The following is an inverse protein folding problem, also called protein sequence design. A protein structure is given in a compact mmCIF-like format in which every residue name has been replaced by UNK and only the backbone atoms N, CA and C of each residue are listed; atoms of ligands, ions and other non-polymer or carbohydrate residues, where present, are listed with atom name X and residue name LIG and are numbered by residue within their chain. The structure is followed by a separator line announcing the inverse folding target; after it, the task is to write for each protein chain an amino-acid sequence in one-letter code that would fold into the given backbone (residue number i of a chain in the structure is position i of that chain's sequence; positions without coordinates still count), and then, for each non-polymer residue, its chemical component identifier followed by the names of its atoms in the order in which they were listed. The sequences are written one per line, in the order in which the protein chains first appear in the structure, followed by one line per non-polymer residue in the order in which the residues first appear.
data_IF_408196423422
#
_entry.id   IF_408196423422
#
_cell.length_a   1.000
_cell.length_b   1.000
_cell.length_c   1.000
_cell.angle_alpha   90.00
_cell.angle_beta   90.00
_cell.angle_gamma   90.00
#
_symmetry.space_group_name_H-M   'P 1'
#
loop_
_entity.id
_entity.type
_entity.pdbx_description
1 polymer ?
#
# COMPACT_ATOMS: atom_id res chain seq x y z
N UNK A 1 -19.07 5.99 9.84
CA UNK A 1 -19.09 7.61 10.11
C UNK A 1 -17.34 7.67 10.32
N UNK A 2 -17.01 8.82 9.56
CA UNK A 2 -15.28 9.19 9.39
C UNK A 2 -15.11 10.83 9.80
N UNK A 3 -13.93 10.34 10.83
CA UNK A 3 -13.75 11.57 12.28
C UNK A 3 -13.36 13.01 11.22
N UNK A 4 -13.75 14.07 11.40
CA UNK A 4 -13.12 15.18 10.48
C UNK A 4 -13.32 16.55 11.73
N UNK A 5 -12.04 17.50 11.35
CA UNK A 5 -11.57 18.44 12.47
C UNK A 5 -12.49 19.76 11.90
N UNK A 6 -13.12 20.69 12.89
CA UNK A 6 -14.04 21.59 12.72
C UNK A 6 -13.20 22.73 13.50
N UNK A 7 -13.50 23.71 12.93
CA UNK A 7 -13.38 25.27 14.33
C UNK A 7 -14.91 25.67 14.60
N UNK A 8 -14.59 25.69 16.13
CA UNK A 8 -15.72 25.53 16.88
C UNK A 8 -15.76 26.90 17.47
N UNK A 9 -16.22 28.57 17.32
CA UNK A 9 -16.08 28.98 17.84
C UNK A 9 -15.89 29.34 19.38
N UNK A 10 -15.50 29.87 20.02
CA UNK A 10 -15.51 30.45 21.49
C UNK A 10 -16.54 31.28 22.03
N UNK A 11 -17.69 30.75 22.44
CA UNK A 11 -18.49 31.83 23.05
C UNK A 11 -18.56 32.29 24.15
N UNK A 12 -18.20 33.67 24.23
CA UNK A 12 -18.15 34.76 25.20
C UNK A 12 -17.80 36.22 25.30
N UNK A 13 -18.43 37.17 26.17
CA UNK A 13 -18.46 38.36 26.08
C UNK A 13 -17.25 38.95 25.34
N UNK A 14 -16.02 38.47 26.01
CA UNK A 14 -14.25 39.21 25.68
C UNK A 14 -13.39 37.70 24.74
N UNK A 15 -14.55 36.61 24.48
CA UNK A 15 -13.53 35.58 23.61
C UNK A 15 -13.78 35.45 22.05
N UNK A 16 -12.36 35.84 21.72
CA UNK A 16 -12.62 36.35 19.94
C UNK A 16 -11.53 34.97 19.91
N UNK A 17 -11.99 34.19 19.74
CA UNK A 17 -11.25 32.53 19.40
C UNK A 17 -11.81 31.39 18.85
N UNK A 18 -11.01 30.31 18.12
CA UNK A 18 -11.63 29.48 17.95
C UNK A 18 -11.13 28.17 18.82
N UNK A 19 -11.69 26.94 18.70
CA UNK A 19 -10.69 25.46 19.23
C UNK A 19 -11.48 24.36 18.02
N UNK A 20 -10.38 23.54 18.34
CA UNK A 20 -10.84 22.99 16.69
C UNK A 20 -10.98 21.10 17.84
N UNK A 21 -12.26 20.89 17.28
CA UNK A 21 -13.03 20.01 17.60
C UNK A 21 -12.73 18.57 16.64
N UNK A 22 -12.96 17.08 17.28
CA UNK A 22 -13.49 16.40 16.04
C UNK A 22 -14.73 15.98 16.07
N UNK A 23 -15.53 15.69 14.98
CA UNK A 23 -16.43 15.45 14.72
C UNK A 23 -17.05 14.22 13.83
N UNK A 24 -17.72 13.25 13.78
CA UNK A 24 -18.34 12.51 13.01
C UNK A 24 -19.39 13.14 11.57
N UNK A 25 -18.35 13.86 10.68
CA UNK A 25 -19.25 14.65 10.08
C UNK A 25 -19.00 13.96 8.20
N UNK A 26 -18.05 13.30 8.14
CA UNK A 26 -17.43 12.68 6.76
C UNK A 26 -17.69 11.40 6.60
N UNK A 27 -17.70 11.03 5.64
CA UNK A 27 -17.68 9.11 5.40
C UNK A 27 -17.07 8.68 4.74
N UNK A 28 -16.31 7.24 4.87
CA UNK A 28 -15.61 6.71 3.75
C UNK A 28 -16.01 5.66 3.28
N UNK A 29 -15.89 4.82 2.58
CA UNK A 29 -16.85 3.71 1.97
C UNK A 29 -15.60 2.77 1.07
N UNK A 30 -15.68 1.88 1.54
CA UNK A 30 -14.79 0.30 0.61
C UNK A 30 -15.63 -0.42 -0.02
N UNK A 31 -15.45 -0.77 -0.96
CA UNK A 31 -16.70 -1.60 -2.12
C UNK A 31 -15.61 -3.00 -2.61
N UNK A 32 -15.53 -4.00 -2.65
CA UNK A 32 -14.54 -4.78 -3.24
C UNK A 32 -14.52 -6.31 -3.32
N UNK A 33 -14.20 -6.94 -3.40
CA UNK A 33 -14.15 -8.32 -3.83
C UNK A 33 -12.46 -8.96 -3.47
N UNK A 34 -12.96 -10.24 -2.83
CA UNK A 34 -12.01 -10.87 -2.21
C UNK A 34 -11.32 -12.35 -2.66
N UNK A 35 -10.50 -13.12 -2.61
CA UNK A 35 -10.78 -14.58 -3.22
C UNK A 35 -9.84 -15.17 -3.01
N UNK A 36 -9.70 -15.90 -2.49
CA UNK A 36 -8.74 -17.09 -1.95
C UNK A 36 -8.28 -18.68 -2.30
N UNK A 37 -6.99 -19.05 -2.64
CA UNK A 37 -7.50 -20.19 -3.51
C UNK A 37 -5.94 -20.77 -2.78
N UNK A 38 -5.94 -21.83 -2.33
CA UNK A 38 -5.19 -22.80 -1.11
C UNK A 38 -5.45 -24.26 -1.97
N UNK A 39 -4.41 -24.76 -2.34
CA UNK A 39 -3.97 -26.44 -2.52
C UNK A 39 -2.57 -26.79 -1.96
N UNK A 40 -2.84 -28.20 -1.42
CA UNK A 40 -1.73 -29.05 -1.45
C UNK A 40 -1.26 -30.05 -1.89
N UNK A 41 -0.34 -30.21 -2.52
CA UNK A 41 0.04 -31.32 -3.85
C UNK A 41 1.03 -32.56 -3.01
N UNK A 42 0.42 -33.28 -2.33
CA UNK A 42 0.92 -34.42 -1.82
C UNK A 42 1.43 -33.62 -0.62
N UNK A 43 2.75 -34.14 -0.27
CA UNK A 43 3.33 -33.73 0.78
C UNK A 43 4.66 -32.88 0.74
N UNK A 44 4.45 -32.28 -0.59
CA UNK A 44 6.11 -31.69 -1.14
C UNK A 44 5.14 -30.10 -1.41
N UNK A 45 3.85 -30.07 -1.96
CA UNK A 45 3.84 -28.61 -1.95
C UNK A 45 2.67 -27.91 -1.37
N UNK A 46 2.29 -26.94 -0.90
CA UNK A 46 1.20 -25.75 -0.36
C UNK A 46 1.91 -24.53 -0.86
N UNK A 47 0.48 -23.79 -1.91
CA UNK A 47 0.14 -23.01 -2.43
C UNK A 47 -0.99 -22.31 -1.55
N UNK A 48 -0.45 -21.37 -1.46
CA UNK A 48 -1.99 -20.16 -1.20
C UNK A 48 -1.69 -18.59 -1.95
N UNK A 49 -3.11 -18.53 -2.45
CA UNK A 49 -3.48 -17.17 -3.30
C UNK A 49 -4.42 -16.62 -3.34
N UNK A 50 -4.17 -15.13 -2.67
CA UNK A 50 -4.90 -14.29 -2.11
C UNK A 50 -4.76 -13.19 -3.55
N UNK A 51 -6.22 -12.53 -3.46
CA UNK A 51 -6.44 -11.16 -4.48
C UNK A 51 -7.58 -10.81 -3.48
N UNK A 52 -7.53 -9.43 -3.38
CA UNK A 52 -8.73 -8.54 -3.27
C UNK A 52 -8.45 -7.18 -4.46
N UNK A 53 -9.63 -7.22 -4.73
CA UNK A 53 -9.99 -5.97 -5.42
C UNK A 53 -10.69 -5.07 -4.88
N UNK A 54 -10.61 -3.63 -4.30
CA UNK A 54 -11.51 -2.87 -3.51
C UNK A 54 -11.30 -0.99 -4.10
N UNK A 55 -12.03 -0.71 -4.27
CA UNK A 55 -12.17 0.70 -4.51
C UNK A 55 -12.98 1.40 -3.10
N UNK A 56 -11.75 2.20 -2.72
CA UNK A 56 -12.42 3.72 -1.33
C UNK A 56 -11.85 4.95 -1.86
N UNK A 57 -13.56 5.19 -1.54
CA UNK A 57 -14.12 6.87 -2.16
C UNK A 57 -14.86 7.36 -0.73
N UNK A 58 -14.64 8.81 -0.61
CA UNK A 58 -15.22 9.54 0.36
C UNK A 58 -15.08 10.79 0.06
N UNK A 59 -15.38 11.47 1.08
CA UNK A 59 -15.49 12.65 0.60
C UNK A 59 -13.83 13.38 1.12
N UNK A 60 -13.41 13.00 2.35
CA UNK A 60 -12.13 13.43 2.64
C UNK A 60 -11.14 11.96 3.20
N UNK A 61 -9.72 12.07 2.50
CA UNK A 61 -8.46 11.05 2.74
C UNK A 61 -8.31 11.25 4.76
N UNK A 62 -8.27 12.03 5.58
CA UNK A 62 -7.99 12.34 6.41
C UNK A 62 -9.02 13.27 7.76
N UNK A 63 -8.81 13.15 8.42
CA UNK A 63 -9.37 13.85 9.50
C UNK A 63 -9.35 15.63 9.53
N UNK A 64 -8.40 16.15 9.08
CA UNK A 64 -7.79 17.21 9.10
C UNK A 64 -7.93 17.82 7.44
N UNK A 65 -8.18 17.11 6.47
CA UNK A 65 -8.33 17.29 4.91
C UNK A 65 -8.87 18.50 4.70
N UNK A 66 -10.47 18.50 5.14
CA UNK A 66 -11.41 19.64 5.02
C UNK A 66 -10.78 21.14 5.96
N UNK A 67 -10.49 20.88 6.76
CA UNK A 67 -10.36 22.16 8.12
C UNK A 67 -8.72 22.75 7.16
N UNK A 68 -7.58 21.66 6.49
CA UNK A 68 -6.58 22.47 5.59
C UNK A 68 -6.77 23.08 4.89
N UNK A 69 -7.63 22.34 3.78
CA UNK A 69 -8.63 22.77 2.37
C UNK A 69 -9.20 24.58 2.58
N UNK A 70 -9.70 24.53 3.81
CA UNK A 70 -10.61 26.09 4.15
C UNK A 70 -9.69 26.75 4.58
N UNK A 71 -8.85 26.89 5.70
CA UNK A 71 -7.54 27.46 6.05
C UNK A 71 -7.12 27.88 3.97
N UNK A 72 -6.58 26.81 3.38
CA UNK A 72 -5.50 27.27 2.64
C UNK A 72 -6.43 28.18 1.29
N UNK A 73 -7.77 28.18 1.27
CA UNK A 73 -8.50 28.97 0.51
C UNK A 73 -9.01 27.63 -0.51
N UNK A 74 -8.76 26.54 -0.55
CA UNK A 74 -9.63 25.87 -0.74
C UNK A 74 -10.99 25.47 -0.90
N UNK A 75 -11.59 25.18 -2.78
CA UNK A 75 -13.06 24.80 -2.06
C UNK A 75 -12.94 23.22 -1.44
N UNK A 76 -14.07 22.89 -0.27
CA UNK A 76 -14.37 21.87 0.13
C UNK A 76 -15.01 20.86 -1.15
N UNK A 77 -14.56 19.62 -0.70
CA UNK A 77 -14.99 18.90 -1.91
C UNK A 77 -16.44 17.82 -1.41
N UNK A 78 -17.40 18.48 -2.31
CA UNK A 78 -18.91 18.57 -2.09
C UNK A 78 -18.76 17.19 -2.75
N UNK A 79 -18.05 16.20 -3.31
CA UNK A 79 -18.32 14.99 -4.18
C UNK A 79 -17.09 13.96 -3.79
N UNK A 80 -17.86 13.08 -4.30
CA UNK A 80 -17.72 11.07 -3.13
C UNK A 80 -16.32 11.63 -4.11
N UNK A 81 -14.64 11.29 -3.87
CA UNK A 81 -13.86 10.78 -4.59
C UNK A 81 -12.75 9.60 -4.08
N UNK A 82 -12.31 9.20 -5.03
CA UNK A 82 -11.31 8.43 -4.16
C UNK A 82 -10.44 8.73 -3.61
N UNK A 83 -10.07 7.78 -2.30
CA UNK A 83 -9.03 8.16 -0.96
C UNK A 83 -7.46 7.99 -1.28
N UNK A 84 -7.10 8.92 -0.88
CA UNK A 84 -5.34 9.01 -1.28
C UNK A 84 -4.80 7.22 -0.82
N UNK A 85 -5.36 6.76 0.62
CA UNK A 85 -5.28 5.00 0.59
C UNK A 85 -5.54 4.44 0.00
N UNK A 86 -6.36 4.50 -0.97
CA UNK A 86 -7.04 4.10 -1.86
C UNK A 86 -5.93 2.69 -2.74
N UNK A 87 -6.04 1.57 -3.11
CA UNK A 87 -4.96 0.62 -3.27
C UNK A 87 -5.92 -0.44 -4.21
N UNK A 88 -6.12 -0.08 -5.66
CA UNK A 88 -7.40 -1.23 -5.78
C UNK A 88 -7.24 -2.68 -6.08
N UNK A 89 -5.97 -2.96 -6.19
CA UNK A 89 -5.95 -4.25 -6.20
C UNK A 89 -4.42 -4.73 -5.69
N UNK A 90 -4.81 -5.86 -5.27
CA UNK A 90 -3.39 -6.55 -4.04
C UNK A 90 -3.63 -7.73 -3.96
N UNK A 91 -2.73 -8.66 -4.42
CA UNK A 91 -2.46 -10.01 -4.90
C UNK A 91 -1.26 -10.69 -4.17
N UNK A 92 -1.37 -11.63 -3.26
CA UNK A 92 -0.59 -12.46 -2.56
C UNK A 92 -0.34 -14.40 -3.10
N UNK A 93 1.02 -14.36 -3.02
CA UNK A 93 1.10 -15.70 -3.56
C UNK A 93 1.98 -16.52 -2.38
N UNK A 94 1.62 -17.39 -1.84
CA UNK A 94 3.16 -18.21 -1.04
C UNK A 94 3.13 -19.19 -1.20
N UNK A 95 4.19 -20.16 -1.42
CA UNK A 95 4.46 -21.58 -2.13
C UNK A 95 5.10 -22.34 -0.65
N UNK A 96 5.08 -23.26 -0.59
CA UNK A 96 5.35 -23.94 0.59
C UNK A 96 6.31 -24.89 0.25
N UNK A 97 7.43 -25.36 0.00
CA UNK A 97 7.62 -26.42 -1.09
C UNK A 97 8.61 -27.21 0.12
N UNK A 98 8.42 -28.49 0.83
CA UNK A 98 8.85 -29.25 1.39
C UNK A 98 9.36 -30.65 1.03
N UNK A 99 10.47 -30.91 1.49
CA UNK A 99 10.91 -32.23 0.62
C UNK A 99 11.45 -33.01 2.08
N UNK A 100 10.63 -34.11 2.60
CA UNK A 100 10.33 -35.00 3.64
C UNK A 100 11.62 -35.59 4.02
N UNK A 101 12.13 -35.93 5.00
CA UNK A 101 13.47 -37.04 5.67
C UNK A 101 12.45 -38.30 4.55
N UNK A 102 14.21 -39.08 4.27
CA UNK A 102 13.81 -40.33 3.85
C UNK A 102 13.07 -40.41 2.48
N UNK A 103 12.80 -39.42 1.57
CA UNK A 103 12.42 -38.79 0.84
C UNK A 103 12.61 -37.60 -0.33
N UNK A 104 13.97 -38.36 -0.72
CA UNK A 104 14.72 -37.64 -1.80
C UNK A 104 14.47 -36.87 -2.64
N UNK A 105 15.12 -35.58 -3.08
CA UNK A 105 14.73 -35.23 -4.17
C UNK A 105 15.64 -35.82 -5.50
N UNK A 106 15.50 -36.07 -6.12
CA UNK A 106 15.87 -36.60 -7.33
C UNK A 106 17.45 -37.59 -7.16
N UNK A 107 16.97 -38.29 -6.17
CA UNK A 107 17.32 -39.56 -5.75
C UNK A 107 19.31 -39.13 -5.08
N UNK A 108 18.99 -37.54 -4.35
CA UNK A 108 20.48 -37.24 -3.70
C UNK A 108 19.80 -37.19 -2.12
N UNK A 109 19.71 -38.96 -1.66
CA UNK A 109 20.15 -39.10 0.10
C UNK A 109 20.90 -38.11 0.76
N UNK A 110 20.42 -37.28 1.84
CA UNK A 110 20.84 -36.98 2.96
C UNK A 110 21.17 -35.13 2.21
N UNK A 111 21.30 -34.61 0.98
CA UNK A 111 21.61 -33.45 0.61
C UNK A 111 19.95 -32.75 0.38
N UNK A 112 19.46 -33.45 -0.47
CA UNK A 112 18.13 -32.80 -0.91
C UNK A 112 16.88 -33.11 -0.35
N UNK A 113 17.27 -34.01 0.84
CA UNK A 113 15.83 -34.09 1.89
C UNK A 113 15.81 -33.13 3.03
N UNK A 114 15.04 -32.89 3.79
CA UNK A 114 14.66 -32.17 5.40
C UNK A 114 14.81 -30.77 4.92
N UNK A 115 14.64 -30.68 3.82
CA UNK A 115 14.41 -28.80 2.85
C UNK A 115 13.09 -28.87 3.36
N UNK A 116 12.74 -27.24 3.81
CA UNK A 116 12.03 -26.54 3.46
C UNK A 116 12.01 -25.27 2.67
N UNK A 117 11.47 -24.88 1.82
CA UNK A 117 11.82 -23.71 0.78
C UNK A 117 10.11 -23.07 0.53
N UNK A 118 10.44 -21.57 1.46
CA UNK A 118 9.17 -20.43 1.68
C UNK A 118 9.33 -19.60 0.53
N UNK A 119 8.09 -19.30 -0.68
CA UNK A 119 8.52 -18.24 -1.40
C UNK A 119 7.17 -17.57 -1.20
N UNK A 120 6.86 -16.34 -0.84
CA UNK A 120 6.45 -15.32 -0.85
C UNK A 120 6.31 -14.28 -1.84
N UNK A 121 5.48 -13.82 -3.07
CA UNK A 121 5.25 -13.47 -4.05
C UNK A 121 4.29 -12.13 -3.47
N UNK A 122 4.98 -10.98 -3.45
CA UNK A 122 3.38 -9.51 -3.37
C UNK A 122 3.18 -8.52 -4.43
N UNK A 123 2.14 -8.37 -4.55
CA UNK A 123 1.92 -7.32 -5.44
C UNK A 123 0.90 -6.33 -4.82
N UNK A 124 1.21 -5.22 -5.03
CA UNK A 124 -0.16 -4.12 -4.45
C UNK A 124 -0.09 -2.78 -5.70
N UNK A 125 -1.05 -2.13 -6.24
CA UNK A 125 -1.50 -1.10 -6.81
C UNK A 125 -0.89 0.16 -5.83
N UNK A 126 -0.64 1.21 -7.07
CA UNK A 126 0.14 2.46 -6.30
C UNK A 126 -1.22 3.14 -5.25
N UNK A 127 -0.79 4.17 -4.66
CA UNK A 127 -1.45 4.96 -4.04
C UNK A 127 -2.08 5.54 -4.69
N UNK A 128 -3.19 6.23 -4.60
CA UNK A 128 -4.24 7.22 -5.49
C UNK A 128 -3.43 8.80 -5.27
N UNK A 129 -3.45 9.51 -6.63
CA UNK A 129 -2.62 10.84 -6.40
C UNK A 129 -3.67 12.04 -7.37
N UNK A 130 -3.12 13.36 -6.46
CA UNK A 130 -3.98 14.37 -7.76
C UNK A 130 -2.88 15.10 -8.92
N UNK A 131 -3.06 14.37 -10.11
CA UNK A 131 -2.15 14.84 -10.84
C UNK A 131 -2.30 16.21 -11.62
N UNK A 132 -1.45 16.70 -11.13
CA UNK A 132 -1.03 18.63 -11.66
C UNK A 132 -1.23 18.80 -12.93
N UNK A 133 -2.10 20.20 -13.16
CA UNK A 133 -2.06 20.19 -14.94
C UNK A 133 -1.04 21.46 -14.49
N UNK A 134 -0.68 21.66 -16.11
CA UNK A 134 0.20 22.50 -16.60
C UNK A 134 -0.84 24.18 -16.31
N UNK A 135 0.43 24.95 -15.69
CA UNK A 135 -0.87 26.44 -15.42
C UNK A 135 -0.01 27.18 -16.33
N UNK A 136 1.28 27.19 -16.65
CA UNK A 136 1.98 28.72 -17.44
C UNK A 136 3.60 28.29 -17.04
N UNK A 137 4.09 29.64 -17.05
CA UNK A 137 5.68 29.90 -17.19
C UNK A 137 5.50 31.00 -16.57
N UNK A 138 6.02 31.03 -15.07
CA UNK A 138 6.50 32.68 -14.55
C UNK A 138 7.81 32.91 -15.10
N UNK A 139 7.61 33.98 -15.98
CA UNK A 139 9.65 34.42 -16.22
C UNK A 139 9.48 35.59 -15.35
N UNK A 140 8.55 36.39 -14.55
CA UNK A 140 8.61 37.65 -14.16
C UNK A 140 8.86 37.59 -12.57
N UNK A 141 8.45 36.20 -11.84
CA UNK A 141 9.39 36.49 -10.37
C UNK A 141 10.38 35.52 -10.32
N UNK A 142 10.84 34.57 -11.32
CA UNK A 142 11.92 33.61 -11.10
C UNK A 142 12.70 33.89 -12.72
N UNK A 143 14.35 33.62 -12.11
CA UNK A 143 15.34 33.55 -13.41
C UNK A 143 16.23 32.60 -12.78
N UNK A 144 15.99 31.26 -13.70
CA UNK A 144 15.51 31.25 -14.92
C UNK A 144 13.87 30.92 -14.90
N UNK A 145 13.12 30.72 -15.76
CA UNK A 145 11.94 30.76 -15.40
C UNK A 145 11.25 30.01 -15.08
N UNK A 146 10.05 29.52 -14.41
CA UNK A 146 10.03 28.69 -13.83
C UNK A 146 8.28 27.94 -14.05
N UNK A 147 8.21 26.85 -14.09
CA UNK A 147 6.91 25.80 -14.77
C UNK A 147 5.74 26.10 -13.49
N UNK A 148 4.89 26.26 -14.02
CA UNK A 148 4.01 26.77 -12.69
C UNK A 148 2.90 25.68 -12.76
N UNK A 149 2.63 24.90 -11.89
CA UNK A 149 1.55 24.00 -11.77
C UNK A 149 0.18 24.08 -10.80
N UNK A 150 -0.69 23.91 -11.41
CA UNK A 150 -1.58 23.69 -10.24
C UNK A 150 -2.90 22.46 -10.17
N UNK A 151 -3.32 22.59 -9.10
CA UNK A 151 -4.47 21.79 -8.71
C UNK A 151 -5.72 21.95 -9.66
N UNK A 152 -6.30 20.74 -10.36
CA UNK A 152 -7.52 20.99 -10.71
C UNK A 152 -8.68 19.93 -9.65
N UNK A 153 -9.78 20.32 -9.41
CA UNK A 153 -10.70 19.78 -8.71
C UNK A 153 -11.39 18.32 -9.19
N UNK A 154 -11.18 18.45 -10.77
CA UNK A 154 -12.12 17.17 -11.24
C UNK A 154 -11.14 15.96 -11.47
N UNK A 155 -9.36 16.27 -11.04
CA UNK A 155 -8.58 15.22 -11.06
C UNK A 155 -7.97 14.53 -9.56
N UNK A 156 -8.71 15.55 -8.45
CA UNK A 156 -8.59 15.05 -7.23
C UNK A 156 -8.47 13.24 -6.71
N UNK A 157 -7.12 12.67 -6.81
CA UNK A 157 -7.05 11.75 -6.30
C UNK A 157 -7.45 10.84 -8.02
N UNK A 158 -7.38 11.13 -9.09
CA UNK A 158 -7.75 9.99 -10.13
C UNK A 158 -6.63 9.61 -10.22
N UNK A 159 -4.99 9.80 -10.68
CA UNK A 159 -4.30 9.35 -10.80
C UNK A 159 -3.95 7.91 -9.61
N UNK A 160 -3.15 7.01 -10.03
CA UNK A 160 -2.98 5.98 -9.75
C UNK A 160 -1.22 5.75 -9.85
N UNK A 161 -0.44 5.82 -8.84
CA UNK A 161 1.21 5.93 -8.39
C UNK A 161 1.70 4.37 -8.85
N UNK A 162 2.84 4.56 -9.01
CA UNK A 162 3.41 2.78 -9.36
C UNK A 162 3.22 1.68 -7.88
N UNK A 163 3.00 0.61 -8.61
CA UNK A 163 3.04 -0.84 -7.75
C UNK A 163 4.17 -1.23 -7.05
N UNK A 164 4.03 -1.64 -6.13
CA UNK A 164 4.89 -2.57 -5.34
C UNK A 164 4.86 -3.95 -5.58
N UNK A 165 5.74 -4.27 -6.19
CA UNK A 165 5.74 -6.07 -6.34
C UNK A 165 7.31 -6.16 -5.79
N UNK A 166 7.48 -7.64 -4.89
CA UNK A 166 8.47 -7.86 -4.18
C UNK A 166 8.09 -9.44 -4.25
N UNK A 167 9.73 -10.30 -4.35
CA UNK A 167 9.85 -12.13 -3.91
C UNK A 167 10.04 -12.02 -3.19
N UNK A 168 9.93 -12.40 -2.18
CA UNK A 168 11.01 -12.89 -0.63
C UNK A 168 11.03 -14.46 -0.90
N UNK A 169 12.15 -15.10 -0.34
CA UNK A 169 12.39 -16.38 -0.19
C UNK A 169 13.13 -16.88 1.19
N UNK A 170 12.71 -17.75 1.83
CA UNK A 170 13.29 -18.44 3.07
C UNK A 170 13.82 -19.70 2.77
N UNK A 171 15.02 -20.58 2.69
CA UNK A 171 15.28 -22.24 2.72
C UNK A 171 16.25 -22.38 3.80
N UNK A 172 14.74 -23.49 4.33
CA UNK A 172 16.02 -23.84 5.54
C UNK A 172 16.07 -25.37 4.81
N UNK A 173 17.47 -25.58 5.71
CA UNK A 173 17.48 -27.40 5.93
C UNK A 173 17.68 -27.65 7.22
N UNK A 174 17.40 -28.80 7.92
CA UNK A 174 17.41 -29.52 8.68
C UNK A 174 18.47 -30.80 9.13
N UNK A 175 19.41 -30.73 9.41
CA UNK A 175 20.14 -31.52 9.82
C UNK A 175 20.35 -32.35 11.08
N UNK A 176 20.25 -33.65 11.55
CA UNK A 176 19.90 -34.21 12.82
C UNK A 176 21.29 -34.92 13.10
N UNK A 177 21.60 -34.27 14.20
CA UNK A 177 22.94 -35.02 14.86
C UNK A 177 22.72 -35.86 16.19
N UNK A 178 23.13 -36.54 16.88
CA UNK A 178 23.44 -37.41 17.97
C UNK A 178 22.51 -36.47 18.92
N UNK A 179 23.22 -35.40 19.13
CA UNK A 179 22.78 -34.46 20.18
C UNK A 179 21.92 -33.11 20.24
N UNK A 180 21.18 -33.08 19.16
CA UNK A 180 20.25 -31.91 18.80
C UNK A 180 19.98 -31.74 17.18
N UNK A 181 19.01 -31.25 16.37
CA UNK A 181 18.83 -31.01 15.17
C UNK A 181 19.45 -29.36 14.74
N UNK A 182 20.46 -28.90 13.78
CA UNK A 182 20.29 -28.15 13.21
C UNK A 182 19.92 -27.55 12.55
N UNK A 183 19.55 -26.39 12.12
CA UNK A 183 19.07 -25.44 11.21
C UNK A 183 19.74 -24.45 10.33
N UNK A 184 19.58 -24.80 9.31
CA UNK A 184 20.54 -23.67 8.04
C UNK A 184 20.00 -22.62 7.72
N UNK A 185 19.67 -21.78 7.50
CA UNK A 185 19.04 -21.09 7.20
C UNK A 185 19.57 -19.95 6.20
N UNK A 186 18.68 -19.82 5.15
CA UNK A 186 19.06 -18.46 4.01
C UNK A 186 17.85 -17.73 3.87
N UNK A 187 18.30 -16.76 3.91
CA UNK A 187 16.55 -15.73 3.64
C UNK A 187 16.82 -14.70 2.72
N UNK A 188 16.46 -14.38 1.70
CA UNK A 188 16.34 -13.40 0.53
C UNK A 188 15.41 -12.43 0.72
N UNK A 189 15.59 -11.66 0.74
CA UNK A 189 14.20 -10.28 0.37
C UNK A 189 14.56 -9.66 -0.24
N UNK A 190 13.53 -9.34 -1.53
CA UNK A 190 13.24 -8.90 -2.70
C UNK A 190 14.53 -8.97 -3.67
N UNK A 191 14.33 -10.68 -4.00
CA UNK A 191 15.14 -10.72 -4.97
C UNK A 191 15.35 -10.50 -5.84
N UNK A 192 14.42 -10.42 -6.76
CA UNK A 192 14.64 -9.28 -8.04
C UNK A 192 14.77 -7.74 -7.88
N UNK A 193 15.37 -7.44 -6.78
CA UNK A 193 15.63 -6.04 -6.85
C UNK A 193 14.71 -5.13 -7.23
N UNK A 194 13.47 -4.95 -7.51
CA UNK A 194 12.27 -4.36 -7.61
C UNK A 194 12.35 -3.14 -6.88
N UNK A 195 12.41 -1.75 -7.66
CA UNK A 195 12.58 -0.56 -6.74
C UNK A 195 10.76 -0.47 -6.67
N UNK A 196 11.12 -0.59 -5.20
CA UNK A 196 9.15 -0.10 -5.26
C UNK A 196 9.37 1.60 -4.71
N UNK A 197 8.83 2.03 -5.41
CA UNK A 197 9.17 3.53 -4.92
C UNK A 197 7.64 3.75 -4.51
N UNK A 198 7.80 4.97 -3.47
CA UNK A 198 6.80 5.51 -3.00
C UNK A 198 6.75 6.85 -3.54
N UNK A 199 8.16 7.32 -4.01
CA UNK A 199 7.78 9.05 -4.40
C UNK A 199 6.38 8.93 -6.00
N UNK A 200 5.76 9.70 -5.71
CA UNK A 200 4.95 10.05 -7.21
C UNK A 200 5.59 11.34 -7.33
N UNK A 201 5.42 11.19 -8.73
CA UNK A 201 5.80 12.73 -9.57
C UNK A 201 4.02 13.04 -9.51
N UNK A 202 3.46 14.57 -9.52
CA UNK A 202 2.62 14.56 -9.80
C UNK A 202 2.44 15.57 -10.89
N UNK A 203 3.91 14.99 -11.29
CA UNK A 203 3.74 16.51 -12.97
C UNK A 203 4.12 15.24 -13.93
N UNK A 204 3.06 14.86 -14.32
CA UNK A 204 3.20 14.30 -15.86
C UNK A 204 2.55 15.09 -16.60
#
# INVERSE_FOLDING_TARGET
DYITSIDVPIRGPRSKGTYKTYVNQDYARTRGIEAEYKKRIGKWLRTTISGSYSIATGKSSSANEGLLGTEEGRRENVTENHLVWDRPLQLTASLNFTVPKKSPLFGMDGILEDINAYTKIFFQSGKRYSPWVFAGIDSINYFPARTIYRDEPKNYNTGLGEYWFYVDMNIEKYIDASFGTFVISFEMQNILNNKNSQIINPVT
#
